data_IF_415503936049
#
_entry.id   IF_415503936049
#
_cell.length_a   1.000
_cell.length_b   1.000
_cell.length_c   1.000
_cell.angle_alpha   90.00
_cell.angle_beta   90.00
_cell.angle_gamma   90.00
#
_symmetry.space_group_name_H-M   'P 1'
#
loop_
_entity.id
_entity.type
_entity.pdbx_description
1 polymer ?
#
# COMPACT_ATOMS: atom_id res chain seq x y z
N UNK A 1 -26.77 -10.33 -12.34
CA UNK A 1 -25.44 -10.63 -12.95
C UNK A 1 -24.98 -11.66 -12.60
N UNK A 2 -24.29 -13.02 -12.88
CA UNK A 2 -23.36 -13.75 -11.98
C UNK A 2 -22.33 -13.29 -11.18
N UNK A 3 -21.73 -12.84 -10.54
CA UNK A 3 -20.31 -12.69 -10.18
C UNK A 3 -19.04 -13.63 -10.62
N UNK A 4 -18.01 -13.83 -10.83
CA UNK A 4 -17.28 -14.28 -11.04
C UNK A 4 -16.97 -15.76 -10.50
N UNK A 5 -17.38 -15.57 -9.27
CA UNK A 5 -17.11 -16.64 -7.98
C UNK A 5 -18.38 -17.75 -8.58
N UNK A 6 -20.15 -17.35 -8.72
CA UNK A 6 -20.85 -17.97 -8.88
C UNK A 6 -20.44 -18.57 -10.18
N UNK A 7 -19.97 -17.83 -11.39
CA UNK A 7 -19.41 -18.94 -12.82
C UNK A 7 -18.24 -19.89 -12.73
N UNK A 8 -17.71 -19.92 -11.11
CA UNK A 8 -17.01 -20.79 -11.08
C UNK A 8 -17.22 -21.80 -9.46
N UNK A 9 -18.90 -21.74 -9.86
CA UNK A 9 -19.18 -22.90 -8.79
C UNK A 9 -18.72 -22.71 -6.71
N UNK A 10 -18.08 -21.31 -6.77
CA UNK A 10 -18.17 -20.57 -5.37
C UNK A 10 -19.07 -19.79 -4.76
N UNK A 11 -19.77 -19.97 -3.58
CA UNK A 11 -20.77 -19.71 -2.97
C UNK A 11 -20.31 -18.11 -2.61
N UNK A 12 -22.03 -17.49 -3.45
CA UNK A 12 -21.90 -15.79 -2.83
C UNK A 12 -22.23 -15.48 -1.36
N UNK A 13 -21.36 -14.72 -0.63
CA UNK A 13 -21.37 -14.72 0.63
C UNK A 13 -22.19 -13.13 1.28
N UNK A 14 -22.98 -12.72 1.82
CA UNK A 14 -23.47 -11.83 1.89
C UNK A 14 -22.87 -11.21 3.47
N UNK A 15 -21.77 -10.10 3.05
CA UNK A 15 -21.45 -9.83 4.54
C UNK A 15 -21.90 -8.93 5.14
N UNK A 16 -22.58 -9.23 6.53
CA UNK A 16 -23.31 -8.37 7.68
C UNK A 16 -22.20 -7.52 8.18
N UNK A 17 -21.10 -8.82 8.85
CA UNK A 17 -20.39 -8.50 10.16
C UNK A 17 -19.09 -7.31 9.78
N UNK A 18 -19.66 -6.43 8.67
CA UNK A 18 -17.69 -5.46 8.15
C UNK A 18 -16.91 -6.34 7.77
N UNK A 19 -15.67 -5.70 7.94
CA UNK A 19 -14.30 -6.11 7.32
C UNK A 19 -14.13 -7.16 8.10
N UNK A 20 -13.75 -8.26 7.33
CA UNK A 20 -13.77 -9.89 7.74
C UNK A 20 -12.18 -10.15 7.00
N UNK A 21 -11.52 -10.69 7.42
CA UNK A 21 -10.36 -11.45 7.11
C UNK A 21 -10.92 -12.50 6.13
N UNK A 22 -11.28 -13.53 6.34
CA UNK A 22 -12.10 -14.48 5.83
C UNK A 22 -12.76 -14.01 4.00
N UNK A 23 -13.30 -13.12 4.93
CA UNK A 23 -13.91 -12.81 3.76
C UNK A 23 -13.27 -11.27 2.42
N UNK A 24 -12.28 -11.60 2.44
CA UNK A 24 -10.96 -10.45 1.55
C UNK A 24 -11.24 -9.40 1.99
N UNK A 25 -11.49 -9.23 3.52
CA UNK A 25 -11.51 -7.66 4.21
C UNK A 25 -12.64 -6.76 3.83
N UNK A 26 -12.19 -6.06 2.51
CA UNK A 26 -13.62 -5.45 1.82
C UNK A 26 -13.49 -5.57 0.55
N UNK A 27 -14.65 -4.73 -0.07
CA UNK A 27 -14.98 -4.43 -1.90
C UNK A 27 -14.61 -3.26 -2.00
N UNK A 28 -14.46 -3.28 -3.18
CA UNK A 28 -14.21 -1.61 -3.53
C UNK A 28 -15.37 -1.30 -4.48
N UNK A 29 -15.41 0.15 -4.48
CA UNK A 29 -16.47 0.39 -5.34
C UNK A 29 -16.54 0.34 -6.59
N UNK A 30 -17.89 0.90 -7.55
CA UNK A 30 -17.64 0.64 -9.04
C UNK A 30 -16.36 1.67 -9.30
N UNK A 31 -16.81 2.71 -9.27
CA UNK A 31 -15.66 3.85 -9.37
C UNK A 31 -14.29 3.63 -9.02
N UNK A 32 -13.70 2.72 -8.18
CA UNK A 32 -12.29 2.62 -7.35
C UNK A 32 -12.24 1.16 -8.34
N UNK A 33 -13.21 0.31 -8.75
CA UNK A 33 -12.59 -0.54 -9.88
C UNK A 33 -12.52 0.00 -11.28
N UNK A 34 -13.22 0.95 -11.85
CA UNK A 34 -12.92 1.73 -12.94
C UNK A 34 -11.74 2.29 -13.21
N UNK A 35 -11.37 2.93 -11.42
CA UNK A 35 -9.87 3.76 -11.50
C UNK A 35 -8.48 2.68 -11.91
N UNK A 36 -8.64 1.25 -11.20
CA UNK A 36 -8.08 0.17 -10.98
C UNK A 36 -7.51 -0.32 -12.43
N UNK A 37 -8.93 -0.42 -12.82
CA UNK A 37 -8.60 -0.85 -14.56
C UNK A 37 -7.89 0.27 -15.33
N UNK A 38 -8.21 1.39 -15.22
CA UNK A 38 -7.81 2.36 -15.99
C UNK A 38 -5.93 2.69 -15.87
N UNK A 39 -5.83 2.54 -14.87
CA UNK A 39 -4.42 2.99 -14.05
C UNK A 39 -3.67 1.14 -14.83
N UNK A 40 -4.25 0.28 -14.47
CA UNK A 40 -3.30 -0.96 -14.77
C UNK A 40 -3.61 -0.81 -16.54
N UNK A 41 -4.01 -0.19 -17.35
CA UNK A 41 -3.82 -0.11 -18.36
C UNK A 41 -2.67 1.12 -19.13
N UNK A 42 -2.36 1.59 -18.49
CA UNK A 42 -1.52 3.16 -19.06
C UNK A 42 -0.76 2.56 -18.18
N UNK A 43 0.97 3.16 -18.95
CA UNK A 43 2.11 3.28 -18.28
C UNK A 43 2.34 5.13 -17.59
N UNK A 44 3.12 4.64 -16.99
CA UNK A 44 3.66 6.01 -15.97
C UNK A 44 4.92 6.30 -15.55
N UNK A 45 5.27 7.27 -15.25
CA UNK A 45 6.54 7.11 -14.83
C UNK A 45 5.67 6.77 -12.67
N UNK A 46 6.97 5.67 -12.23
CA UNK A 46 6.43 5.63 -11.06
C UNK A 46 6.61 6.59 -9.57
N UNK A 47 7.93 6.92 -10.31
CA UNK A 47 8.27 8.34 -8.94
C UNK A 47 7.47 9.39 -9.05
N UNK A 48 6.98 9.80 -10.40
CA UNK A 48 6.09 10.78 -10.29
C UNK A 48 4.65 10.48 -9.93
N UNK A 49 4.10 9.34 -10.05
CA UNK A 49 3.11 8.77 -9.34
C UNK A 49 3.29 8.27 -7.37
N UNK A 50 4.47 8.06 -7.27
CA UNK A 50 4.84 7.77 -5.82
C UNK A 50 4.81 9.84 -5.09
N UNK A 51 5.03 10.71 -5.95
CA UNK A 51 5.28 12.16 -5.16
C UNK A 51 4.06 12.76 -5.46
N UNK A 52 3.21 12.53 -6.85
CA UNK A 52 1.83 13.18 -6.54
C UNK A 52 1.08 12.15 -5.36
N UNK A 53 0.47 10.71 -5.50
CA UNK A 53 -0.22 10.80 -3.94
C UNK A 53 0.57 10.41 -2.80
N UNK A 54 1.86 10.94 -2.73
CA UNK A 54 2.18 11.13 -1.25
C UNK A 54 1.34 12.64 -0.56
N UNK A 55 1.72 13.72 -1.47
CA UNK A 55 1.41 14.95 -1.63
C UNK A 55 0.25 14.59 -1.55
N UNK A 56 -0.82 14.07 -1.99
CA UNK A 56 -2.57 14.06 -2.16
C UNK A 56 -2.98 13.80 -0.78
N UNK A 57 -2.13 12.44 -0.44
CA UNK A 57 -2.46 12.29 0.99
C UNK A 57 -2.23 12.85 2.52
N UNK A 58 -0.75 13.37 2.14
CA UNK A 58 -0.55 14.25 2.92
C UNK A 58 -1.59 15.42 2.96
N UNK A 59 -1.78 16.15 1.92
CA UNK A 59 -2.74 17.10 2.46
C UNK A 59 -4.25 16.45 3.09
N UNK A 60 -4.59 15.39 2.60
CA UNK A 60 -6.13 14.82 3.25
C UNK A 60 -5.98 14.50 4.71
N UNK A 61 -4.84 14.56 4.92
CA UNK A 61 -4.28 14.11 6.55
C UNK A 61 -4.03 15.04 7.24
N UNK A 62 -3.60 15.80 7.41
CA UNK A 62 -2.72 17.44 7.30
C UNK A 62 -1.89 16.57 7.99
N UNK A 63 -0.52 16.04 7.01
CA UNK A 63 0.91 16.12 7.41
C UNK A 63 1.88 16.30 5.90
N UNK A 64 3.41 16.46 5.75
CA UNK A 64 3.86 17.07 5.14
C UNK A 64 3.64 16.31 3.68
N UNK A 65 3.92 15.22 3.86
CA UNK A 65 4.01 13.91 2.57
C UNK A 65 3.50 12.42 3.16
N UNK A 66 3.19 11.48 2.53
CA UNK A 66 2.50 10.48 3.06
C UNK A 66 3.47 9.04 1.91
N UNK A 67 3.78 8.09 2.26
CA UNK A 67 4.22 7.17 1.61
C UNK A 67 3.30 5.97 1.32
N UNK A 68 2.98 5.44 -0.18
CA UNK A 68 2.37 4.14 -0.08
C UNK A 68 2.83 3.25 -0.08
N UNK A 69 2.48 2.11 0.79
CA UNK A 69 2.91 0.89 0.56
C UNK A 69 2.16 -0.53 0.28
N UNK A 70 2.95 -1.42 0.24
CA UNK A 70 2.28 -2.62 -0.06
C UNK A 70 1.01 -3.22 0.85
N UNK A 71 1.91 -3.00 2.01
CA UNK A 71 0.97 -3.48 3.23
C UNK A 71 1.33 -3.03 4.14
N UNK A 72 0.65 -2.80 5.53
CA UNK A 72 1.62 -2.56 6.95
C UNK A 72 2.18 -3.06 7.37
N UNK A 73 2.71 -3.96 7.48
CA UNK A 73 3.76 -4.90 7.67
C UNK A 73 5.06 -4.40 6.63
N UNK A 74 4.98 -3.70 5.48
CA UNK A 74 6.04 -2.95 4.39
C UNK A 74 6.33 -1.86 5.56
N UNK A 75 5.01 -0.91 5.61
CA UNK A 75 5.19 0.61 5.93
C UNK A 75 6.14 0.39 7.77
N UNK A 76 5.59 -0.41 8.57
CA UNK A 76 6.17 -0.35 9.77
C UNK A 76 8.04 -0.31 9.16
N UNK A 77 8.34 -0.97 8.50
CA UNK A 77 9.23 -1.79 8.13
C UNK A 77 10.18 -0.39 8.21
N UNK A 78 9.41 0.20 6.64
CA UNK A 78 10.08 1.19 6.20
C UNK A 78 10.10 2.23 7.06
N UNK A 79 9.26 2.79 8.09
CA UNK A 79 9.25 3.47 9.10
C UNK A 79 10.46 3.50 9.93
N UNK A 80 10.90 2.06 10.67
CA UNK A 80 11.76 1.80 11.44
C UNK A 80 12.93 1.93 10.42
N UNK A 81 13.36 1.52 9.28
CA UNK A 81 14.31 1.84 8.26
C UNK A 81 14.59 3.59 7.71
N UNK A 82 13.92 4.16 7.71
CA UNK A 82 14.06 5.61 7.74
C UNK A 82 14.84 6.44 8.96
N UNK A 83 14.22 5.88 10.08
CA UNK A 83 13.95 6.50 11.18
C UNK A 83 15.96 5.86 12.24
N UNK A 84 16.60 4.43 11.36
CA UNK A 84 17.58 4.16 11.28
C UNK A 84 18.82 5.25 10.54
N UNK A 85 18.55 4.95 9.28
CA UNK A 85 19.06 5.64 8.17
C UNK A 85 19.18 7.09 8.17
N UNK A 86 17.89 7.49 8.90
CA UNK A 86 17.68 9.34 8.73
C UNK A 86 17.94 9.92 6.72
N UNK A 87 19.00 10.77 6.63
CA UNK A 87 19.34 11.37 5.86
C UNK A 87 20.32 10.02 4.92
N UNK A 88 21.13 9.14 5.56
CA UNK A 88 22.63 8.55 5.24
C UNK A 88 21.86 7.72 4.43
N UNK A 89 21.75 7.60 2.92
CA UNK A 89 21.42 7.07 1.87
C UNK A 89 22.46 5.64 1.92
N UNK A 90 24.00 5.89 2.10
CA UNK A 90 24.56 4.79 2.42
C UNK A 90 24.03 3.47 3.49
N UNK A 91 23.63 4.13 4.03
CA UNK A 91 23.21 2.79 5.34
C UNK A 91 21.60 2.22 4.95
N UNK A 92 21.05 2.48 4.20
CA UNK A 92 20.09 1.59 3.36
C UNK A 92 20.47 0.53 2.42
N UNK A 93 21.79 0.43 1.82
CA UNK A 93 22.15 -1.00 1.31
C UNK A 93 23.15 -1.56 2.65
N UNK A 94 23.14 -1.40 3.85
CA UNK A 94 23.42 -1.90 4.70
C UNK A 94 22.24 -2.38 5.80
N UNK A 95 21.26 -1.90 5.32
CA UNK A 95 19.69 -2.05 6.21
C UNK A 95 19.47 -4.03 6.81
N UNK A 96 19.75 -4.67 6.02
CA UNK A 96 19.82 -6.03 6.28
C UNK A 96 21.15 -6.82 6.52
N UNK A 97 22.34 -6.58 6.95
CA UNK A 97 23.45 -6.57 7.16
C UNK A 97 23.29 -6.25 9.03
N UNK A 98 23.96 -6.80 9.85
CA UNK A 98 24.02 -6.88 10.93
C UNK A 98 24.96 -5.63 11.07
N UNK A 99 24.37 -4.31 11.71
CA UNK A 99 25.27 -2.53 11.77
C UNK A 99 25.72 -2.58 12.85
N UNK A 100 27.04 -3.10 12.49
CA UNK A 100 27.73 -3.10 14.16
C UNK A 100 27.87 -1.67 14.58
N UNK A 101 27.53 -0.62 14.45
CA UNK A 101 27.43 0.62 14.73
C UNK A 101 25.95 1.61 15.63
N UNK A 102 24.81 0.71 15.61
CA UNK A 102 23.94 1.46 16.00
C UNK A 102 24.10 1.64 17.59
N UNK A 103 24.44 1.39 18.09
CA UNK A 103 24.29 1.24 19.80
C UNK A 103 25.41 2.08 20.80
N UNK A 104 25.44 3.49 19.82
CA UNK A 104 26.10 4.51 20.88
C UNK A 104 25.03 5.88 20.82
#
# INVERSE_FOLDING_TARGET
MENIYGQNGLQKVINASGRMTKLGVSTISEGTGKTLVDAASNYILIDSLFEFAGKKIGELIGCEDACVTSSASAGIALSVASLICKNNLSLVHHLFDSLPEISK
#
